data_IF_341991460179
#
_entry.id   IF_341991460179
#
_cell.length_a   1.000
_cell.length_b   1.000
_cell.length_c   1.000
_cell.angle_alpha   90.00
_cell.angle_beta   90.00
_cell.angle_gamma   90.00
#
_symmetry.space_group_name_H-M   'P 1'
#
loop_
_entity.id
_entity.type
_entity.pdbx_description
1 polymer ?
#
# COMPACT_ATOMS: atom_id res chain seq x y z
N UNK A 1 -21.57 88.02 -5.71
CA UNK A 1 -20.87 89.05 -6.94
C UNK A 1 -20.28 88.68 -8.00
N UNK A 2 -21.11 89.12 -8.76
CA UNK A 2 -21.01 88.99 -10.28
C UNK A 2 -20.89 87.36 -11.06
N UNK A 3 -22.29 86.67 -11.77
CA UNK A 3 -22.18 87.04 -13.07
C UNK A 3 -21.86 87.38 -14.43
N UNK A 4 -21.84 86.41 -15.22
CA UNK A 4 -22.01 86.41 -16.49
C UNK A 4 -21.95 84.77 -17.27
N UNK A 5 -22.69 83.95 -17.88
CA UNK A 5 -23.44 84.33 -18.86
C UNK A 5 -22.87 84.70 -20.01
N UNK A 6 -22.83 84.08 -21.13
CA UNK A 6 -23.37 83.91 -22.72
C UNK A 6 -22.86 82.94 -23.22
N UNK A 7 -23.76 81.58 -23.93
CA UNK A 7 -24.59 81.93 -25.02
C UNK A 7 -23.94 81.60 -26.58
N UNK A 8 -24.60 80.31 -26.67
CA UNK A 8 -24.66 80.07 -27.98
C UNK A 8 -23.27 79.83 -29.59
N UNK A 9 -23.47 78.46 -30.27
CA UNK A 9 -23.61 78.23 -31.21
C UNK A 9 -23.74 77.15 -32.20
N UNK A 10 -24.88 76.74 -32.64
CA UNK A 10 -25.45 75.62 -33.62
C UNK A 10 -24.52 75.67 -34.74
N UNK A 11 -24.19 74.29 -34.78
CA UNK A 11 -23.86 73.59 -36.52
C UNK A 11 -23.72 72.26 -36.30
N UNK A 12 -25.00 71.90 -36.71
CA UNK A 12 -25.06 70.46 -37.67
C UNK A 12 -24.69 70.41 -39.28
N UNK A 13 -24.48 69.27 -39.58
CA UNK A 13 -23.90 68.09 -39.13
C UNK A 13 -23.06 67.14 -40.10
N UNK A 14 -22.14 66.55 -40.05
CA UNK A 14 -21.56 65.83 -41.30
C UNK A 14 -21.77 64.04 -41.06
N UNK A 15 -22.04 63.33 -41.61
CA UNK A 15 -22.40 61.69 -41.56
C UNK A 15 -20.64 61.40 -41.69
N UNK A 16 -20.59 60.06 -41.20
CA UNK A 16 -19.15 59.36 -40.95
C UNK A 16 -19.55 57.64 -41.18
N UNK A 17 -19.50 56.80 -41.52
CA UNK A 17 -19.40 55.35 -41.78
C UNK A 17 -18.83 55.51 -40.44
N UNK A 18 -20.02 53.95 -40.37
CA UNK A 18 -19.57 52.97 -39.03
C UNK A 18 -18.82 52.03 -39.82
N UNK A 19 -17.41 51.73 -39.09
CA UNK A 19 -16.45 50.92 -39.03
C UNK A 19 -16.51 50.13 -37.45
N UNK A 20 -17.22 48.85 -37.41
CA UNK A 20 -17.76 47.70 -36.37
C UNK A 20 -16.28 47.12 -36.25
N UNK A 21 -15.76 47.47 -35.44
CA UNK A 21 -14.80 46.87 -34.81
C UNK A 21 -15.17 45.65 -33.81
N UNK A 22 -15.17 44.59 -34.76
CA UNK A 22 -15.49 42.93 -34.15
C UNK A 22 -14.61 42.45 -32.87
N UNK A 23 -14.74 42.78 -31.96
CA UNK A 23 -14.34 42.48 -31.02
C UNK A 23 -14.31 40.95 -30.60
N UNK A 24 -12.93 40.30 -31.17
CA UNK A 24 -13.01 38.49 -30.93
C UNK A 24 -12.35 38.27 -29.29
N UNK A 25 -13.66 37.95 -28.86
CA UNK A 25 -13.34 37.24 -27.66
C UNK A 25 -12.53 36.13 -27.97
N UNK A 26 -11.47 36.17 -27.59
CA UNK A 26 -10.50 34.80 -27.32
C UNK A 26 -10.82 34.17 -25.91
N UNK A 27 -11.66 33.53 -25.82
CA UNK A 27 -12.05 32.42 -25.08
C UNK A 27 -10.86 31.22 -24.65
N UNK A 28 -9.64 31.64 -23.90
CA UNK A 28 -8.71 30.58 -23.03
C UNK A 28 -9.50 29.35 -22.82
N UNK A 29 -9.29 28.39 -23.44
CA UNK A 29 -9.30 26.92 -22.90
C UNK A 29 -8.96 27.21 -21.24
N UNK A 30 -9.81 26.74 -19.93
CA UNK A 30 -9.46 26.57 -19.07
C UNK A 30 -8.78 25.07 -18.80
N UNK A 31 -7.15 24.91 -19.12
CA UNK A 31 -6.92 23.71 -18.61
C UNK A 31 -6.93 23.31 -17.55
N UNK A 32 -7.85 21.95 -17.44
CA UNK A 32 -8.32 21.37 -15.68
C UNK A 32 -7.04 20.41 -15.85
N UNK A 33 -5.97 20.73 -15.33
CA UNK A 33 -5.22 20.00 -14.91
C UNK A 33 -6.03 18.22 -14.25
N UNK A 34 -5.76 17.76 -14.92
CA UNK A 34 -6.66 16.45 -15.15
C UNK A 34 -5.35 15.62 -13.67
N UNK A 35 -6.38 15.68 -12.44
CA UNK A 35 -5.23 14.44 -11.09
C UNK A 35 -4.76 13.65 -12.07
N UNK A 36 -3.48 13.00 -11.73
CA UNK A 36 -3.23 11.81 -12.36
C UNK A 36 -4.25 10.68 -12.22
N UNK A 37 -4.28 9.87 -12.90
CA UNK A 37 -5.50 8.71 -12.64
C UNK A 37 -4.59 8.09 -11.76
N UNK A 38 -5.01 7.05 -10.71
CA UNK A 38 -4.81 6.12 -9.91
C UNK A 38 -4.35 5.15 -10.71
N UNK A 39 -2.67 5.24 -10.28
CA UNK A 39 -2.03 3.75 -11.61
C UNK A 39 -2.46 2.14 -11.59
N UNK A 40 -2.93 2.18 -12.76
CA UNK A 40 -3.91 1.19 -12.59
C UNK A 40 -2.76 -0.35 -12.33
N UNK A 41 -2.03 -0.11 -11.30
CA UNK A 41 -1.57 -1.47 -10.93
C UNK A 41 -1.97 -1.62 -9.52
N UNK A 42 -1.71 -3.26 -9.04
CA UNK A 42 -1.75 -3.16 -7.22
C UNK A 42 -0.66 -2.33 -6.84
N UNK A 43 -0.84 -2.70 -5.57
CA UNK A 43 0.37 -1.98 -4.63
C UNK A 43 1.61 -3.00 -5.02
N UNK A 44 2.43 -1.78 -4.94
CA UNK A 44 3.74 -2.26 -4.87
C UNK A 44 4.85 -2.23 -3.69
N UNK A 45 4.54 -1.44 -2.95
CA UNK A 45 5.26 -0.93 -1.83
C UNK A 45 4.41 -1.31 -0.45
N UNK A 46 4.64 -1.51 0.73
CA UNK A 46 4.33 -1.43 2.13
C UNK A 46 4.98 -0.16 2.68
N UNK A 47 4.23 0.34 3.08
CA UNK A 47 4.76 1.59 4.10
C UNK A 47 4.91 0.97 5.86
N UNK A 48 6.37 0.17 6.13
CA UNK A 48 6.77 -0.28 7.62
C UNK A 48 6.71 1.11 8.49
N UNK A 49 6.75 2.08 8.48
CA UNK A 49 7.36 3.35 9.46
C UNK A 49 7.48 4.23 8.64
N UNK A 50 6.51 5.92 8.81
CA UNK A 50 6.48 7.01 8.79
C UNK A 50 6.73 7.96 10.26
N UNK A 51 7.63 9.04 9.81
CA UNK A 51 7.81 9.93 10.91
C UNK A 51 6.04 10.75 11.20
N UNK A 52 5.89 11.16 12.09
CA UNK A 52 4.60 11.88 12.17
C UNK A 52 4.53 13.30 11.60
N UNK A 53 3.23 13.48 11.20
CA UNK A 53 2.91 14.86 10.19
C UNK A 53 3.45 14.41 8.62
N UNK A 54 3.58 13.39 8.30
CA UNK A 54 3.57 13.47 6.79
C UNK A 54 2.33 12.72 6.08
N UNK A 55 1.99 13.44 5.34
CA UNK A 55 0.63 13.86 4.41
C UNK A 55 0.00 12.52 3.88
N UNK A 56 -1.03 11.86 3.52
CA UNK A 56 -1.35 10.71 3.26
C UNK A 56 -0.63 9.52 3.10
N UNK A 57 -0.01 9.35 4.07
CA UNK A 57 0.64 7.79 4.35
C UNK A 57 0.49 7.70 5.49
N UNK A 58 0.36 6.28 6.37
CA UNK A 58 0.33 6.14 7.09
C UNK A 58 1.35 4.67 7.78
N UNK A 59 1.81 3.74 8.54
CA UNK A 59 2.24 2.78 9.21
C UNK A 59 1.43 1.11 8.30
N UNK A 60 1.77 0.38 8.00
CA UNK A 60 0.44 -0.82 6.96
C UNK A 60 -0.11 -0.34 6.08
N UNK A 61 0.01 0.85 5.54
CA UNK A 61 -0.63 1.35 4.31
C UNK A 61 0.65 0.65 2.89
N UNK A 62 -0.65 0.27 2.20
CA UNK A 62 0.28 -0.16 0.93
C UNK A 62 -0.29 1.35 -0.06
N UNK A 63 1.00 1.30 -1.02
CA UNK A 63 1.36 2.07 -1.99
C UNK A 63 1.21 1.23 -3.29
N UNK A 64 0.90 2.16 -4.18
CA UNK A 64 1.15 1.94 -6.02
C UNK A 64 2.32 2.58 -6.72
N UNK A 65 2.53 2.38 -7.46
CA UNK A 65 3.75 2.54 -8.28
C UNK A 65 2.65 4.17 -8.90
N UNK A 66 3.71 5.49 -8.96
CA UNK A 66 3.59 6.39 -8.91
C UNK A 66 3.11 7.06 -8.25
N UNK A 67 2.49 6.86 -7.01
CA UNK A 67 2.73 7.32 -5.62
C UNK A 67 3.48 8.60 -5.20
N UNK A 68 3.28 9.61 -4.82
CA UNK A 68 4.32 11.03 -4.70
C UNK A 68 4.17 10.65 -2.92
N UNK A 69 5.24 11.07 -2.52
CA UNK A 69 5.21 11.56 -0.95
C UNK A 69 6.06 12.19 -0.89
N UNK A 70 6.22 13.37 -0.21
CA UNK A 70 6.74 14.66 0.18
C UNK A 70 7.04 14.38 1.77
N UNK A 71 9.05 14.56 2.30
CA UNK A 71 9.16 14.39 3.46
C UNK A 71 10.17 15.66 3.88
N UNK A 72 9.70 16.21 4.88
CA UNK A 72 10.05 17.14 5.05
C UNK A 72 11.44 17.27 5.77
N UNK A 73 12.75 18.10 6.03
CA UNK A 73 14.13 17.80 6.55
C UNK A 73 13.99 16.77 7.44
N UNK A 74 14.53 16.23 7.96
CA UNK A 74 14.31 15.09 9.12
C UNK A 74 13.17 14.14 9.29
N UNK A 75 12.22 14.38 8.27
CA UNK A 75 10.99 12.95 8.72
C UNK A 75 11.92 12.41 7.69
N UNK A 76 11.20 10.81 7.91
CA UNK A 76 11.96 9.13 7.36
C UNK A 76 10.49 8.89 7.01
N UNK A 77 10.48 8.10 6.38
CA UNK A 77 9.77 7.20 5.43
C UNK A 77 10.01 5.85 5.09
N UNK A 78 9.74 4.88 5.58
CA UNK A 78 10.79 3.03 5.20
C UNK A 78 9.31 2.62 4.65
N UNK A 79 9.97 2.07 3.39
CA UNK A 79 9.18 1.30 2.43
C UNK A 79 9.69 0.25 2.43
N UNK A 80 8.99 -1.00 2.17
CA UNK A 80 9.41 -2.86 1.72
C UNK A 80 8.49 -2.66 0.49
N UNK A 81 9.32 -2.95 -0.58
CA UNK A 81 8.59 -3.58 -1.88
C UNK A 81 8.51 -5.07 -2.56
N UNK A 82 7.00 -5.08 -2.39
CA UNK A 82 6.31 -6.30 -2.23
C UNK A 82 6.86 -7.25 -3.43
N UNK A 83 7.63 -6.98 -4.67
CA UNK A 83 8.05 -8.21 -5.56
C UNK A 83 9.78 -8.40 -5.50
N UNK A 84 10.54 -6.80 -5.29
CA UNK A 84 11.86 -6.90 -5.50
C UNK A 84 12.23 -7.37 -3.99
N UNK A 85 11.36 -7.22 -2.96
CA UNK A 85 12.33 -7.42 -1.32
C UNK A 85 13.00 -6.58 -1.01
N UNK A 86 13.13 -5.30 -1.74
CA UNK A 86 13.62 -4.13 -1.34
C UNK A 86 13.02 -3.11 -0.42
N UNK A 87 13.96 -2.81 0.82
CA UNK A 87 13.44 -2.53 2.02
C UNK A 87 14.11 -0.99 1.77
N UNK A 88 13.56 -0.04 2.12
CA UNK A 88 14.25 1.36 1.74
C UNK A 88 13.99 2.11 3.01
N UNK A 89 14.68 3.12 3.18
CA UNK A 89 14.63 4.11 4.76
C UNK A 89 15.25 5.40 4.09
N UNK A 90 14.03 6.02 3.27
CA UNK A 90 13.90 7.13 3.24
C UNK A 90 14.09 8.55 4.03
N UNK A 91 15.13 9.45 3.89
CA UNK A 91 15.18 10.87 5.02
C UNK A 91 14.79 11.93 3.79
N UNK A 92 13.62 12.75 4.09
CA UNK A 92 13.81 13.93 3.49
C UNK A 92 13.22 13.88 1.72
N UNK A 93 13.08 15.02 1.10
CA UNK A 93 12.94 15.38 -0.41
C UNK A 93 11.58 14.55 -0.97
N UNK A 94 11.93 14.65 -1.89
CA UNK A 94 10.55 13.92 -2.71
C UNK A 94 10.65 12.55 -3.20
N UNK A 95 9.41 11.75 -2.72
CA UNK A 95 9.72 10.01 -3.22
C UNK A 95 8.48 10.03 -3.86
N UNK A 96 8.99 9.44 -5.13
CA UNK A 96 7.71 8.52 -6.02
C UNK A 96 8.10 7.61 -6.11
N UNK A 97 7.08 6.27 -5.74
CA UNK A 97 7.30 5.13 -5.32
C UNK A 97 6.67 4.57 -6.69
N UNK A 98 8.11 3.53 -7.11
CA UNK A 98 8.41 2.56 -7.97
C UNK A 98 7.32 1.34 -8.16
N UNK A 99 7.75 0.14 -9.21
CA UNK A 99 7.28 -0.79 -9.11
C UNK A 99 7.94 -1.89 -8.25
N UNK A 100 9.52 -1.33 -7.82
CA UNK A 100 10.09 -2.52 -7.48
C UNK A 100 11.14 -1.66 -6.45
N UNK A 101 11.71 -0.11 -6.77
CA UNK A 101 11.94 0.63 -5.80
C UNK A 101 11.49 2.28 -5.84
N UNK A 102 11.93 3.15 -5.04
CA UNK A 102 11.76 4.35 -4.82
C UNK A 102 12.81 5.15 -6.12
N UNK A 103 12.62 6.30 -6.59
CA UNK A 103 12.89 7.64 -7.12
C UNK A 103 12.75 8.70 -5.81
N UNK A 104 13.78 9.06 -5.34
CA UNK A 104 13.74 10.27 -4.61
C UNK A 104 14.81 11.31 -5.06
N UNK A 105 14.25 12.50 -4.66
CA UNK A 105 14.69 13.71 -5.21
C UNK A 105 14.93 15.23 -3.69
N UNK A 106 15.73 15.20 -3.59
CA UNK A 106 16.45 16.21 -2.48
C UNK A 106 16.55 15.56 -1.21
N UNK A 107 16.66 14.52 -1.10
CA UNK A 107 16.79 13.08 0.01
C UNK A 107 17.76 12.56 0.09
N UNK A 108 18.04 11.59 1.13
CA UNK A 108 18.59 10.23 1.04
C UNK A 108 18.24 8.81 1.33
N UNK A 109 18.38 7.92 0.80
CA UNK A 109 18.16 6.82 0.68
C UNK A 109 18.66 6.00 1.13
N UNK A 110 18.50 4.90 1.89
CA UNK A 110 19.19 3.51 2.19
C UNK A 110 18.86 2.33 1.75
N UNK A 111 19.14 1.29 1.27
CA UNK A 111 18.46 0.06 0.41
C UNK A 111 19.14 -0.80 1.30
N UNK A 112 18.28 -1.93 1.66
CA UNK A 112 18.87 -2.99 1.68
C UNK A 112 17.71 -4.38 1.27
N UNK A 113 18.48 -5.47 1.21
CA UNK A 113 17.18 -6.76 0.58
C UNK A 113 16.73 -7.54 1.65
N UNK A 114 15.37 -8.13 1.75
CA UNK A 114 15.39 -8.79 2.70
C UNK A 114 14.60 -10.06 2.13
N UNK A 115 14.54 -11.05 2.68
CA UNK A 115 13.90 -12.26 2.68
C UNK A 115 12.61 -12.13 2.25
N UNK A 116 11.95 -12.63 1.44
CA UNK A 116 10.65 -11.99 1.12
C UNK A 116 9.85 -12.94 0.48
N UNK A 117 8.71 -13.69 0.22
CA UNK A 117 7.78 -14.72 -1.06
C UNK A 117 7.88 -13.80 -1.95
N UNK A 118 8.10 -12.37 -2.82
CA UNK A 118 7.63 -12.00 -3.46
C UNK A 118 6.62 -11.21 -3.32
N UNK A 119 5.39 -11.24 -2.75
CA UNK A 119 4.26 -10.49 -1.85
C UNK A 119 3.20 -11.41 -2.92
N UNK A 120 3.84 -12.88 -2.75
CA UNK A 120 2.65 -13.78 -4.02
C UNK A 120 1.51 -14.14 -3.41
N UNK A 121 0.79 -13.78 -1.80
CA UNK A 121 -0.28 -13.78 -1.79
C UNK A 121 -0.93 -12.32 -1.64
N UNK A 122 -0.16 -11.20 -2.15
CA UNK A 122 -1.31 -9.80 -2.00
C UNK A 122 -1.44 -9.74 -3.74
N UNK A 123 -0.39 -10.24 -4.72
CA UNK A 123 -0.42 -10.42 -6.21
C UNK A 123 -1.30 -11.63 -6.45
N UNK A 124 -1.40 -12.58 -5.55
CA UNK A 124 -2.59 -13.86 -6.78
C UNK A 124 -3.92 -13.22 -5.80
N UNK A 125 -4.41 -12.60 -4.72
CA UNK A 125 -5.47 -12.29 -4.27
C UNK A 125 -6.20 -10.48 -5.03
N UNK A 126 -5.26 -10.04 -6.10
CA UNK A 126 -5.28 -9.03 -7.16
C UNK A 126 -5.90 -9.52 -8.08
N UNK A 127 -5.12 -10.60 -8.11
CA UNK A 127 -5.55 -11.55 -9.49
C UNK A 127 -6.86 -12.32 -9.82
N UNK A 128 -7.08 -12.99 -8.29
CA UNK A 128 -8.43 -13.53 -8.32
C UNK A 128 -9.46 -12.60 -8.33
N UNK A 129 -8.86 -11.55 -7.49
CA UNK A 129 -10.49 -10.36 -7.64
C UNK A 129 -10.67 -9.88 -9.39
N UNK A 130 -10.21 -9.91 -10.03
CA UNK A 130 -10.31 -9.46 -11.38
C UNK A 130 -10.48 -10.66 -12.45
N UNK A 131 -10.34 -12.04 -11.89
CA UNK A 131 -10.48 -13.23 -12.66
C UNK A 131 -11.80 -13.54 -12.59
N UNK A 132 -12.68 -13.43 -11.20
CA UNK A 132 -14.10 -13.86 -10.83
C UNK A 132 -14.02 -15.48 -10.75
N UNK A 133 -12.49 -16.06 -10.96
CA UNK A 133 -12.66 -17.77 -10.43
C UNK A 133 -12.92 -17.57 -9.17
N UNK A 134 -13.64 -18.56 -8.48
CA UNK A 134 -13.42 -19.22 -7.29
C UNK A 134 -12.58 -20.93 -7.22
N UNK A 135 -11.12 -20.59 -7.13
CA UNK A 135 -10.52 -21.99 -7.65
C UNK A 135 -11.39 -22.85 -6.04
N UNK A 136 -11.84 -23.62 -6.71
CA UNK A 136 -12.03 -24.88 -5.86
C UNK A 136 -11.12 -25.60 -5.27
N UNK A 137 -10.05 -25.94 -4.76
CA UNK A 137 -8.90 -26.35 -4.24
C UNK A 137 -9.63 -28.04 -3.97
N UNK A 138 -9.66 -28.84 -5.40
CA UNK A 138 -10.22 -30.22 -5.02
C UNK A 138 -9.18 -30.87 -3.51
N UNK A 139 -9.83 -30.89 -2.59
CA UNK A 139 -8.81 -31.50 -1.41
C UNK A 139 -8.57 -32.99 -1.79
N UNK A 140 -7.26 -33.41 -1.89
CA UNK A 140 -6.08 -34.76 -2.50
C UNK A 140 -6.71 -36.08 -1.95
N UNK A 141 -7.32 -36.70 -2.80
CA UNK A 141 -8.30 -38.03 -2.57
C UNK A 141 -7.08 -38.77 -2.15
N UNK A 142 -7.35 -38.69 -0.41
CA UNK A 142 -6.46 -40.06 0.36
C UNK A 142 -7.06 -41.21 -0.01
N UNK A 143 -5.97 -42.06 -0.70
CA UNK A 143 -6.07 -43.57 -0.70
C UNK A 143 -6.63 -43.98 0.52
N UNK A 144 -7.11 -45.08 1.04
CA UNK A 144 -6.86 -45.39 2.19
C UNK A 144 -5.62 -46.08 2.47
N UNK A 145 -5.20 -45.87 3.36
CA UNK A 145 -3.78 -46.00 4.52
C UNK A 145 -2.74 -45.07 3.88
N UNK A 146 -2.98 -44.24 2.99
CA UNK A 146 -1.89 -43.13 2.54
C UNK A 146 -2.44 -42.03 3.43
N UNK A 147 -1.13 -41.56 4.07
CA UNK A 147 -1.26 -40.18 5.14
C UNK A 147 -1.32 -38.99 3.81
N UNK A 148 -2.28 -37.78 3.74
CA UNK A 148 -2.51 -37.40 3.32
C UNK A 148 -1.25 -36.51 2.96
N UNK A 149 -0.54 -36.08 1.83
CA UNK A 149 0.71 -35.19 1.94
C UNK A 149 0.20 -33.75 2.52
N UNK A 150 0.83 -33.12 2.93
CA UNK A 150 0.64 -32.10 3.55
C UNK A 150 0.25 -30.61 2.94
N UNK A 151 -0.48 -29.84 3.49
CA UNK A 151 -1.10 -29.13 1.98
C UNK A 151 0.18 -27.93 2.13
N UNK A 152 -0.24 -27.33 0.43
CA UNK A 152 0.54 -26.35 -0.05
C UNK A 152 0.52 -24.90 1.28
N UNK A 153 1.70 -24.69 1.18
CA UNK A 153 1.58 -22.93 1.86
C UNK A 153 1.24 -21.86 1.09
N UNK A 154 0.26 -21.62 1.45
CA UNK A 154 -0.41 -20.40 0.26
C UNK A 154 0.92 -18.60 0.71
N UNK A 155 1.19 -18.83 1.88
CA UNK A 155 2.19 -17.94 2.64
C UNK A 155 3.95 -18.19 3.19
N UNK A 156 5.15 -18.67 2.98
CA UNK A 156 6.31 -18.61 3.46
C UNK A 156 6.51 -16.93 4.55
N UNK A 157 6.70 -17.31 5.71
CA UNK A 157 7.21 -16.30 6.35
C UNK A 157 9.20 -16.88 6.93
N UNK A 158 9.37 -15.56 6.66
CA UNK A 158 11.51 -15.86 7.29
C UNK A 158 11.34 -15.51 8.27
N UNK A 159 10.81 -15.14 9.16
CA UNK A 159 10.96 -14.55 10.61
C UNK A 159 9.48 -15.48 11.54
N UNK A 160 9.55 -15.88 12.71
CA UNK A 160 9.14 -16.95 13.11
C UNK A 160 8.12 -15.80 14.56
N UNK A 161 8.30 -14.86 14.01
CA UNK A 161 7.00 -13.25 14.82
C UNK A 161 6.58 -13.06 13.75
N UNK A 162 5.01 -13.65 13.37
CA UNK A 162 4.28 -12.37 12.16
C UNK A 162 4.10 -11.67 12.97
N UNK A 163 3.53 -10.60 11.77
CA UNK A 163 2.81 -9.38 12.39
C UNK A 163 1.30 -9.57 11.64
N UNK A 164 0.47 -9.64 12.65
CA UNK A 164 -1.06 -9.97 11.95
C UNK A 164 -1.68 -8.78 11.69
N UNK A 165 -2.28 -8.08 10.67
CA UNK A 165 -3.00 -7.50 10.18
C UNK A 165 -4.57 -7.73 9.94
N UNK A 166 -5.58 -7.22 10.95
CA UNK A 166 -6.87 -7.56 10.62
C UNK A 166 -7.82 -6.69 10.15
N UNK A 167 -8.95 -6.64 9.74
CA UNK A 167 -9.74 -5.14 9.67
C UNK A 167 -10.60 -4.78 10.51
N UNK A 168 -10.72 -5.63 11.39
CA UNK A 168 -11.03 -5.28 12.91
C UNK A 168 -10.52 -6.08 14.03
N UNK A 169 -10.32 -5.40 15.00
CA UNK A 169 -9.64 -6.03 16.50
C UNK A 169 -10.54 -7.46 16.73
N UNK A 170 -9.36 -8.59 16.83
CA UNK A 170 -10.15 -10.11 17.04
C UNK A 170 -9.12 -10.99 17.35
N UNK A 171 -9.74 -12.17 17.91
CA UNK A 171 -8.90 -13.37 17.42
C UNK A 171 -8.27 -13.54 16.51
N UNK A 172 -7.36 -14.58 16.66
CA UNK A 172 -6.28 -15.35 15.10
C UNK A 172 -5.91 -16.72 16.13
N UNK A 173 -6.79 -17.55 15.18
CA UNK A 173 -6.17 -19.27 15.73
C UNK A 173 -5.05 -19.25 14.95
N UNK A 174 -4.43 -20.12 15.47
CA UNK A 174 -2.95 -20.81 15.15
C UNK A 174 -2.94 -21.93 15.56
N UNK A 175 -3.21 -22.87 14.09
CA UNK A 175 -3.36 -24.44 14.28
C UNK A 175 -2.05 -25.00 13.55
N UNK A 176 -0.85 -26.27 14.14
CA UNK A 176 -0.10 -26.50 13.89
C UNK A 176 -0.22 -27.38 12.85
N UNK A 177 0.24 -27.84 11.26
CA UNK A 177 -0.29 -29.04 10.86
C UNK A 177 0.91 -29.86 10.33
N UNK A 178 2.16 -30.00 10.43
CA UNK A 178 2.99 -30.49 10.45
C UNK A 178 3.28 -31.74 11.43
N UNK A 179 2.72 -31.62 13.24
CA UNK A 179 2.85 -31.93 14.05
C UNK A 179 1.42 -32.50 14.78
N UNK A 180 1.01 -33.88 15.06
CA UNK A 180 -0.28 -34.33 15.54
C UNK A 180 -0.04 -33.80 16.87
N UNK A 181 -1.18 -33.74 17.56
CA UNK A 181 -1.77 -33.41 18.85
C UNK A 181 -0.86 -32.02 19.72
N UNK A 182 -0.78 -30.96 18.81
CA UNK A 182 -0.55 -29.73 19.25
C UNK A 182 -1.61 -29.01 19.44
N UNK A 183 -1.65 -28.50 20.54
CA UNK A 183 -3.40 -27.94 20.33
C UNK A 183 -2.86 -26.33 19.85
N UNK A 184 -4.08 -26.03 19.06
CA UNK A 184 -4.41 -24.56 18.96
C UNK A 184 -4.29 -23.54 19.61
N UNK A 185 -3.57 -22.46 19.39
CA UNK A 185 -3.29 -21.04 20.13
C UNK A 185 -4.01 -20.09 19.48
N UNK A 186 -4.91 -19.23 20.20
CA UNK A 186 -5.12 -17.92 20.02
C UNK A 186 -5.00 -16.96 20.70
N UNK A 187 -4.54 -15.54 19.71
CA UNK A 187 -3.96 -14.62 19.97
C UNK A 187 -5.01 -13.77 19.81
N UNK A 188 -4.86 -12.39 20.63
CA UNK A 188 -5.99 -11.15 20.22
C UNK A 188 -5.04 -10.21 19.89
N UNK A 189 -5.83 -9.71 18.76
CA UNK A 189 -5.49 -9.07 18.22
C UNK A 189 -6.22 -7.59 18.80
N UNK A 190 -5.65 -6.70 19.74
CA UNK A 190 -5.96 -5.36 20.17
C UNK A 190 -6.54 -4.04 19.50
N UNK A 191 -6.03 -3.97 18.34
CA UNK A 191 -6.32 -2.96 17.23
C UNK A 191 -6.30 -3.84 15.68
N UNK A 192 -6.28 -2.89 14.95
CA UNK A 192 -5.97 -3.60 13.54
C UNK A 192 -4.31 -3.98 13.20
N UNK A 193 -3.66 -4.29 13.78
CA UNK A 193 -2.27 -4.39 13.74
C UNK A 193 -1.49 -5.16 15.40
N UNK A 194 -0.97 -6.28 14.54
CA UNK A 194 0.13 -6.90 16.20
C UNK A 194 1.14 -7.53 16.07
N UNK A 195 2.02 -6.86 16.44
CA UNK A 195 3.58 -7.41 15.91
C UNK A 195 3.66 -8.50 16.83
N UNK A 196 3.77 -9.79 16.68
CA UNK A 196 4.18 -10.81 17.79
C UNK A 196 5.14 -10.81 18.62
N UNK A 197 6.61 -10.06 17.77
CA UNK A 197 7.71 -9.85 18.26
C UNK A 197 7.62 -9.51 19.47
N UNK A 198 6.52 -7.99 19.53
CA UNK A 198 6.61 -7.67 20.96
C UNK A 198 5.58 -8.39 22.16
N UNK A 199 4.99 -9.60 22.26
CA UNK A 199 4.40 -10.83 22.99
C UNK A 199 4.98 -11.73 23.34
N UNK A 200 6.06 -11.99 22.57
CA UNK A 200 6.68 -12.90 22.32
C UNK A 200 6.11 -14.40 21.73
N UNK A 201 5.22 -14.78 21.36
CA UNK A 201 4.19 -15.09 20.62
C UNK A 201 5.09 -15.32 19.54
N UNK A 202 6.25 -16.92 19.59
CA UNK A 202 6.77 -16.86 17.86
C UNK A 202 6.48 -18.61 17.57
N UNK A 203 6.63 -18.60 16.53
CA UNK A 203 6.39 -19.85 15.74
C UNK A 203 7.39 -20.86 15.47
N UNK A 204 7.71 -21.96 15.48
CA UNK A 204 8.56 -23.02 15.52
C UNK A 204 9.23 -22.78 13.72
N UNK A 205 10.68 -22.74 13.46
CA UNK A 205 10.67 -22.67 12.13
C UNK A 205 11.01 -24.20 11.45
N UNK A 206 10.84 -24.01 10.29
CA UNK A 206 10.42 -25.29 9.52
C UNK A 206 8.43 -25.86 9.68
N UNK A 207 7.89 -25.31 10.57
CA UNK A 207 6.78 -25.13 11.20
C UNK A 207 5.76 -25.44 9.63
N UNK A 208 4.40 -25.46 9.78
CA UNK A 208 3.34 -25.43 9.02
C UNK A 208 2.19 -25.27 9.61
N UNK A 209 1.27 -24.37 9.45
CA UNK A 209 0.52 -23.61 10.45
C UNK A 209 -0.76 -23.33 9.39
N UNK A 210 -1.78 -23.36 10.05
CA UNK A 210 -2.78 -22.76 9.60
C UNK A 210 -3.07 -21.45 10.87
N UNK A 211 -3.43 -20.40 9.97
CA UNK A 211 -3.90 -19.18 10.96
C UNK A 211 -4.94 -18.50 10.12
N UNK A 212 -5.75 -18.71 11.18
CA UNK A 212 -7.59 -18.01 11.06
C UNK A 212 -7.90 -17.25 11.66
N UNK A 213 -8.45 -15.65 10.81
CA UNK A 213 -9.19 -14.78 11.46
C UNK A 213 -10.60 -14.56 10.78
N UNK A 214 -11.70 -14.46 11.65
CA UNK A 214 -12.82 -15.02 10.98
C UNK A 214 -13.41 -15.97 10.46
N UNK A 215 -13.57 -15.79 8.66
CA UNK A 215 -13.46 -16.54 7.92
C UNK A 215 -12.83 -16.84 6.94
N UNK A 216 -11.58 -15.93 7.24
CA UNK A 216 -10.29 -16.17 6.41
C UNK A 216 -9.12 -16.88 7.34
N UNK A 217 -9.03 -17.89 6.64
CA UNK A 217 -7.54 -18.48 6.72
C UNK A 217 -6.25 -18.95 5.86
N UNK A 218 -5.28 -18.78 6.13
CA UNK A 218 -4.15 -19.26 5.16
C UNK A 218 -3.00 -20.23 6.14
N UNK A 219 -2.83 -21.06 5.33
CA UNK A 219 -1.58 -21.86 5.36
C UNK A 219 -0.43 -21.33 4.90
N UNK A 220 0.48 -21.58 6.17
CA UNK A 220 1.48 -20.65 6.48
C UNK A 220 2.70 -21.43 6.64
N UNK A 221 4.30 -21.48 6.13
CA UNK A 221 5.09 -22.21 6.14
C UNK A 221 6.17 -21.33 6.86
N UNK A 222 6.71 -21.81 7.95
CA UNK A 222 7.79 -20.57 8.29
C UNK A 222 8.83 -21.32 7.82
N UNK A 223 9.77 -20.59 6.83
CA UNK A 223 11.24 -21.05 6.55
C UNK A 223 12.34 -21.84 7.60
N UNK A 224 12.79 -22.83 7.36
CA UNK A 224 13.53 -23.58 8.45
C UNK A 224 14.63 -22.77 8.81
N UNK A 225 15.27 -21.67 8.26
CA UNK A 225 16.42 -20.22 8.78
C UNK A 225 15.85 -19.58 9.24
N UNK A 226 14.68 -19.16 9.56
CA UNK A 226 13.87 -17.82 9.86
C UNK A 226 14.30 -18.42 11.41
N UNK A 227 14.17 -16.64 11.31
CA UNK A 227 15.23 -16.32 12.90
C UNK A 227 14.17 -15.21 13.55
N UNK A 228 14.43 -15.52 15.34
CA UNK A 228 13.39 -14.69 16.02
C UNK A 228 13.48 -12.92 16.04
N UNK A 229 12.37 -12.80 16.51
CA UNK A 229 12.45 -11.13 16.28
C UNK A 229 11.96 -10.44 15.82
N UNK A 230 11.72 -9.01 15.63
CA UNK A 230 10.97 -8.08 15.16
C UNK A 230 11.98 -7.61 13.60
N UNK A 231 11.93 -6.32 13.50
CA UNK A 231 12.63 -6.00 12.14
C UNK A 231 10.92 -5.68 10.97
N UNK A 232 11.42 -5.63 9.83
CA UNK A 232 10.46 -5.04 8.81
C UNK A 232 9.28 -5.89 8.30
N UNK A 233 8.12 -5.49 8.10
CA UNK A 233 6.84 -6.43 8.31
C UNK A 233 7.23 -7.22 6.90
N UNK A 234 7.64 -6.98 5.93
CA UNK A 234 7.87 -7.94 4.51
C UNK A 234 8.31 -9.39 5.15
N UNK A 235 8.33 -10.19 4.36
CA UNK A 235 8.34 -11.74 5.04
C UNK A 235 7.90 -12.33 6.29
N UNK A 236 7.20 -11.23 6.94
CA UNK A 236 6.77 -12.24 8.28
C UNK A 236 5.17 -10.96 8.19
N UNK A 237 4.70 -10.71 7.30
CA UNK A 237 3.22 -9.89 7.42
C UNK A 237 1.91 -11.06 7.05
N UNK A 238 0.89 -11.17 7.61
CA UNK A 238 -0.39 -11.74 7.14
C UNK A 238 -1.34 -10.85 7.39
N UNK A 239 -1.85 -10.85 6.48
CA UNK A 239 -2.87 -9.48 5.94
C UNK A 239 -4.44 -10.34 5.97
N UNK A 240 -5.46 -10.07 7.00
CA UNK A 240 -6.60 -10.98 6.94
C UNK A 240 -7.71 -9.96 5.86
#
# INVERSE_FOLDING_TARGET
MSVALQMHSFRKPARALAAGTLLLLAASPLAFAADPAPASGGPTALVEDVTDGVDGVQPMDYLAAGRKVTLKAGQTLTLSYLESCVNETITGGSVTVGARESAVQGGNIDRHTLPCDGGKLLLASNEAGKAGVTVFRSAPIALPGMKAPPPKPDLTLFKTHPVLVLPAPGPVAIERLDVQGVASVTVNVPGTALDTAKTGAGLEPGGLYKISAGQKSFTVKIDEKATAGGGPALGRLIRF
#
